data_IF_898856404742
#
_entry.id   IF_898856404742
#
_cell.length_a   1.000
_cell.length_b   1.000
_cell.length_c   1.000
_cell.angle_alpha   90.00
_cell.angle_beta   90.00
_cell.angle_gamma   90.00
#
_symmetry.space_group_name_H-M   'P 1'
#
loop_
_entity.id
_entity.type
_entity.pdbx_description
1 polymer ?
2 polymer ?
3 non-polymer ?
4 water ?
#
# COMPACT_ATOMS: atom_id res chain seq x y z
N UNK A 16 -29.23 10.40 -12.62
CA UNK A 16 -29.44 9.82 -13.95
C UNK A 16 -28.61 8.52 -14.19
N UNK A 17 -27.37 8.67 -14.67
CA UNK A 17 -26.38 7.59 -14.74
C UNK A 17 -25.41 7.66 -13.56
N UNK A 18 -25.52 8.73 -12.76
CA UNK A 18 -24.86 8.83 -11.45
C UNK A 18 -25.14 7.65 -10.53
N UNK A 19 -26.37 7.16 -10.55
CA UNK A 19 -26.76 6.01 -9.74
C UNK A 19 -25.85 4.78 -9.98
N UNK A 20 -25.42 4.57 -11.22
CA UNK A 20 -24.52 3.46 -11.57
C UNK A 20 -23.10 3.67 -11.05
N UNK A 21 -22.68 4.93 -11.01
CA UNK A 21 -21.40 5.33 -10.42
C UNK A 21 -21.34 5.24 -8.90
N UNK A 22 -22.44 5.61 -8.27
CA UNK A 22 -22.66 5.41 -6.84
C UNK A 22 -22.69 3.92 -6.49
N UNK A 23 -23.30 3.14 -7.37
CA UNK A 23 -23.38 1.70 -7.20
C UNK A 23 -21.99 1.08 -7.29
N UNK A 24 -21.22 1.57 -8.26
CA UNK A 24 -19.83 1.15 -8.49
C UNK A 24 -18.96 1.47 -7.28
N UNK A 25 -19.03 2.71 -6.81
CA UNK A 25 -18.34 3.15 -5.59
C UNK A 25 -18.65 2.31 -4.37
N UNK A 26 -19.90 1.87 -4.23
CA UNK A 26 -20.28 1.06 -3.08
C UNK A 26 -19.78 -0.38 -3.26
N UNK A 27 -19.98 -0.97 -4.44
CA UNK A 27 -19.40 -2.28 -4.79
C UNK A 27 -17.91 -2.34 -4.47
N UNK A 28 -17.19 -1.30 -4.87
CA UNK A 28 -15.79 -1.16 -4.53
C UNK A 28 -15.51 -1.05 -3.02
N UNK A 29 -16.23 -0.18 -2.33
CA UNK A 29 -16.09 -0.09 -0.86
C UNK A 29 -16.40 -1.41 -0.18
N UNK A 30 -17.44 -2.11 -0.62
CA UNK A 30 -17.77 -3.39 -0.02
C UNK A 30 -16.65 -4.41 -0.21
N UNK A 31 -16.10 -4.54 -1.41
CA UNK A 31 -14.98 -5.48 -1.63
C UNK A 31 -13.65 -5.01 -0.98
N UNK A 32 -13.48 -3.70 -0.86
CA UNK A 32 -12.35 -3.12 -0.12
C UNK A 32 -12.35 -3.57 1.32
N UNK A 33 -13.52 -3.51 1.93
CA UNK A 33 -13.72 -3.96 3.30
C UNK A 33 -13.38 -5.44 3.45
N UNK A 34 -13.82 -6.27 2.50
CA UNK A 34 -13.49 -7.71 2.52
C UNK A 34 -12.01 -8.01 2.31
N UNK A 35 -11.34 -7.22 1.47
CA UNK A 35 -9.93 -7.44 1.08
C UNK A 35 -8.87 -6.90 2.06
N UNK A 36 -9.19 -5.82 2.77
CA UNK A 36 -8.23 -5.09 3.61
C UNK A 36 -8.71 -5.08 5.04
N UNK A 37 -8.22 -6.03 5.86
CA UNK A 37 -8.70 -6.16 7.25
C UNK A 37 -8.49 -4.92 8.10
N UNK A 38 -7.33 -4.28 7.99
CA UNK A 38 -7.03 -3.06 8.74
C UNK A 38 -7.32 -1.81 7.91
N UNK A 39 -8.48 -1.19 8.17
CA UNK A 39 -8.96 -0.02 7.42
C UNK A 39 -8.38 1.25 8.02
N UNK A 40 -8.50 2.35 7.28
CA UNK A 40 -7.98 3.65 7.74
C UNK A 40 -8.71 4.07 8.99
N UNK A 41 -10.02 3.91 8.97
CA UNK A 41 -10.88 4.14 10.15
C UNK A 41 -10.34 3.48 11.44
N UNK A 42 -9.99 2.19 11.36
CA UNK A 42 -9.40 1.47 12.50
C UNK A 42 -8.05 2.04 12.88
N UNK A 43 -7.22 2.32 11.86
CA UNK A 43 -5.88 2.84 12.08
C UNK A 43 -5.92 4.20 12.75
N UNK A 44 -6.78 5.10 12.29
CA UNK A 44 -6.93 6.43 12.93
C UNK A 44 -7.48 6.29 14.35
N UNK A 45 -8.49 5.42 14.52
CA UNK A 45 -9.04 5.09 15.85
C UNK A 45 -7.91 4.74 16.82
N UNK A 46 -7.08 3.77 16.44
CA UNK A 46 -5.92 3.40 17.22
C UNK A 46 -4.95 4.58 17.38
N UNK A 47 -4.65 5.29 16.30
CA UNK A 47 -3.66 6.40 16.35
C UNK A 47 -4.13 7.61 17.16
N UNK A 48 -5.44 7.84 17.26
CA UNK A 48 -5.99 8.97 18.05
C UNK A 48 -6.55 8.54 19.42
N UNK A 49 -6.55 7.24 19.68
CA UNK A 49 -7.06 6.70 20.93
C UNK A 49 -8.58 6.75 21.09
N UNK A 50 -9.30 6.95 19.98
CA UNK A 50 -10.79 6.95 19.98
C UNK A 50 -11.28 5.63 20.58
N UNK A 51 -10.81 4.51 20.02
CA UNK A 51 -11.07 3.20 20.61
C UNK A 51 -10.22 3.09 21.88
N UNK A 52 -10.78 2.41 22.90
CA UNK A 52 -10.11 2.15 24.18
C UNK A 52 -9.72 0.66 24.30
N UNK A 53 -9.21 0.08 23.21
CA UNK A 53 -8.31 -1.07 23.28
C UNK A 53 -6.98 -0.53 23.80
N UNK A 54 -6.17 -1.42 24.38
CA UNK A 54 -4.85 -1.03 24.89
C UNK A 54 -3.96 -0.50 23.76
N UNK A 55 -3.42 0.71 23.98
CA UNK A 55 -2.60 1.44 23.02
C UNK A 55 -1.52 0.58 22.38
N UNK A 56 -1.08 0.95 21.16
CA UNK A 56 0.10 0.28 20.60
C UNK A 56 1.32 0.50 21.48
N UNK A 57 2.13 -0.54 21.62
CA UNK A 57 3.39 -0.45 22.29
C UNK A 57 4.36 0.36 21.43
N UNK A 58 4.82 1.48 21.95
CA UNK A 58 5.71 2.38 21.21
C UNK A 58 7.14 1.83 21.21
N UNK A 59 7.75 1.80 20.03
CA UNK A 59 9.12 1.31 19.82
C UNK A 59 9.99 2.41 19.22
N UNK A 60 10.91 2.91 20.04
CA UNK A 60 11.77 4.05 19.75
C UNK A 60 13.24 3.65 19.69
N UNK A 61 13.58 2.43 20.12
CA UNK A 61 14.98 2.02 20.18
C UNK A 61 15.13 0.51 20.34
N UNK A 62 16.38 0.04 20.25
CA UNK A 62 16.70 -1.39 20.38
C UNK A 62 16.09 -2.02 21.64
N UNK A 63 16.13 -1.29 22.74
CA UNK A 63 15.61 -1.80 24.02
C UNK A 63 14.12 -2.05 24.07
N UNK A 64 13.33 -1.11 23.55
CA UNK A 64 11.87 -1.23 23.56
C UNK A 64 11.42 -2.17 22.43
N UNK A 65 12.20 -2.26 21.36
CA UNK A 65 12.02 -3.34 20.40
C UNK A 65 12.05 -4.71 21.11
N UNK A 66 13.10 -4.89 21.93
CA UNK A 66 13.25 -6.07 22.74
C UNK A 66 12.11 -6.25 23.74
N UNK A 67 11.73 -5.18 24.44
CA UNK A 67 10.69 -5.29 25.48
C UNK A 67 9.29 -5.47 24.91
N UNK A 68 9.06 -4.94 23.72
CA UNK A 68 7.76 -5.03 23.09
C UNK A 68 7.45 -6.39 22.48
N UNK A 69 8.42 -7.30 22.50
CA UNK A 69 8.30 -8.61 21.88
C UNK A 69 7.07 -9.47 22.20
N UNK A 70 6.50 -9.32 23.40
CA UNK A 70 5.24 -9.97 23.77
C UNK A 70 4.08 -9.55 22.84
N UNK A 71 3.95 -8.24 22.60
CA UNK A 71 2.85 -7.67 21.81
C UNK A 71 3.07 -7.65 20.29
N UNK A 72 4.29 -7.33 19.84
CA UNK A 72 4.62 -7.16 18.42
C UNK A 72 5.04 -8.48 17.75
N UNK A 73 5.68 -9.35 18.51
CA UNK A 73 5.89 -10.74 18.12
C UNK A 73 6.74 -10.96 16.86
N UNK A 74 7.95 -10.37 16.81
CA UNK A 74 8.94 -10.65 15.75
C UNK A 74 9.52 -12.09 15.79
N UNK A 75 8.65 -13.07 15.52
CA UNK A 75 8.96 -14.51 15.40
C UNK A 75 8.59 -14.98 13.99
N UNK A 76 9.29 -14.44 13.00
CA UNK A 76 9.09 -14.78 11.57
C UNK A 76 10.41 -15.24 10.95
N UNK A 77 11.33 -15.63 11.82
CA UNK A 77 12.72 -15.90 11.48
C UNK A 77 12.92 -17.34 11.93
N UNK A 78 11.86 -18.12 11.74
CA UNK A 78 11.63 -19.34 12.50
C UNK A 78 12.68 -20.48 12.34
N UNK A 79 13.43 -20.53 11.20
CA UNK A 79 14.57 -21.46 11.17
C UNK A 79 15.69 -21.08 12.14
N UNK A 80 15.88 -19.78 12.38
CA UNK A 80 16.83 -19.29 13.41
C UNK A 80 18.26 -19.85 13.28
N UNK A 84 18.88 -15.48 14.95
CA UNK A 84 18.49 -14.10 14.63
C UNK A 84 19.71 -13.20 14.29
N UNK A 85 19.44 -11.93 14.02
CA UNK A 85 20.38 -11.03 13.37
C UNK A 85 20.28 -9.64 14.00
N UNK A 86 21.12 -8.71 13.55
CA UNK A 86 21.01 -7.29 13.91
C UNK A 86 19.62 -6.69 13.64
N UNK A 87 19.32 -5.62 14.38
CA UNK A 87 17.97 -5.03 14.38
C UNK A 87 17.46 -4.60 13.01
N UNK A 88 18.32 -3.98 12.21
CA UNK A 88 17.96 -3.45 10.90
C UNK A 88 17.39 -4.51 9.96
N UNK A 89 17.98 -5.69 10.00
CA UNK A 89 17.55 -6.84 9.23
C UNK A 89 16.22 -7.38 9.75
N UNK A 90 16.12 -7.57 11.08
CA UNK A 90 14.86 -8.06 11.66
C UNK A 90 13.67 -7.14 11.41
N UNK A 91 13.89 -5.83 11.48
CA UNK A 91 12.86 -4.85 11.17
C UNK A 91 12.48 -4.91 9.69
N UNK A 92 13.47 -4.96 8.81
CA UNK A 92 13.23 -4.97 7.39
C UNK A 92 12.43 -6.20 6.97
N UNK A 93 12.78 -7.35 7.53
CA UNK A 93 12.02 -8.57 7.27
C UNK A 93 10.62 -8.54 7.86
N UNK A 94 10.45 -7.89 8.99
CA UNK A 94 9.10 -7.63 9.51
C UNK A 94 8.27 -6.82 8.52
N UNK A 95 8.88 -5.76 8.01
CA UNK A 95 8.24 -4.89 7.04
C UNK A 95 7.95 -5.67 5.76
N UNK A 96 8.92 -6.46 5.35
CA UNK A 96 8.84 -7.30 4.15
C UNK A 96 7.69 -8.31 4.19
N UNK A 97 7.55 -8.96 5.33
CA UNK A 97 6.45 -9.91 5.59
C UNK A 97 5.05 -9.33 5.32
N UNK A 98 4.84 -8.12 5.83
CA UNK A 98 3.58 -7.45 5.70
C UNK A 98 3.31 -7.01 4.25
N UNK A 99 4.39 -6.69 3.55
CA UNK A 99 4.30 -6.31 2.15
C UNK A 99 3.76 -7.46 1.29
N UNK A 100 4.22 -8.68 1.58
CA UNK A 100 3.78 -9.86 0.86
C UNK A 100 2.29 -10.06 0.99
N UNK A 101 1.79 -9.92 2.22
CA UNK A 101 0.35 -9.99 2.48
C UNK A 101 -0.38 -8.82 1.82
N UNK A 102 0.21 -7.63 1.83
CA UNK A 102 -0.38 -6.47 1.15
C UNK A 102 -0.65 -6.79 -0.32
N UNK A 103 0.31 -7.45 -0.97
CA UNK A 103 0.18 -7.84 -2.38
C UNK A 103 -0.96 -8.83 -2.57
N UNK A 104 -1.09 -9.80 -1.66
CA UNK A 104 -2.19 -10.77 -1.66
C UNK A 104 -3.53 -10.11 -1.55
N UNK A 105 -3.57 -9.03 -0.79
CA UNK A 105 -4.78 -8.27 -0.56
C UNK A 105 -5.16 -7.39 -1.76
N UNK A 106 -4.16 -6.71 -2.33
CA UNK A 106 -4.39 -5.82 -3.46
C UNK A 106 -4.88 -6.65 -4.66
N UNK A 107 -4.33 -7.86 -4.79
CA UNK A 107 -4.66 -8.82 -5.85
C UNK A 107 -6.12 -9.29 -5.72
N UNK A 108 -6.53 -9.70 -4.54
CA UNK A 108 -7.94 -10.03 -4.29
C UNK A 108 -8.85 -8.84 -4.57
N UNK A 109 -8.45 -7.65 -4.14
CA UNK A 109 -9.24 -6.46 -4.40
C UNK A 109 -9.34 -6.17 -5.90
N UNK A 110 -8.23 -6.29 -6.63
CA UNK A 110 -8.26 -6.11 -8.08
C UNK A 110 -9.28 -7.03 -8.75
N UNK A 111 -9.28 -8.31 -8.39
CA UNK A 111 -10.27 -9.26 -8.92
C UNK A 111 -11.73 -8.80 -8.78
N UNK A 112 -12.05 -8.07 -7.72
CA UNK A 112 -13.38 -7.52 -7.51
C UNK A 112 -13.72 -6.32 -8.39
N UNK A 113 -12.71 -5.67 -8.97
CA UNK A 113 -12.96 -4.50 -9.83
C UNK A 113 -13.60 -5.01 -11.13
N UNK A 114 -14.83 -4.53 -11.45
CA UNK A 114 -15.57 -5.07 -12.61
C UNK A 114 -14.81 -5.00 -13.92
N UNK A 115 -14.68 -6.15 -14.59
CA UNK A 115 -14.03 -6.24 -15.90
C UNK A 115 -12.54 -6.58 -15.87
N UNK A 116 -11.95 -6.61 -14.67
CA UNK A 116 -10.52 -6.72 -14.54
C UNK A 116 -10.09 -8.14 -14.88
N UNK A 117 -10.77 -9.13 -14.32
CA UNK A 117 -10.45 -10.55 -14.60
C UNK A 117 -10.74 -11.03 -16.03
N UNK A 118 -11.58 -10.26 -16.76
CA UNK A 118 -11.78 -10.45 -18.20
C UNK A 118 -10.65 -9.91 -19.06
N UNK A 119 -9.73 -9.15 -18.47
CA UNK A 119 -8.55 -8.70 -19.19
C UNK A 119 -7.59 -9.85 -19.43
N UNK A 120 -6.72 -9.66 -20.41
CA UNK A 120 -5.66 -10.63 -20.68
C UNK A 120 -4.85 -10.83 -19.39
N UNK A 121 -4.58 -12.10 -19.07
CA UNK A 121 -3.84 -12.45 -17.84
C UNK A 121 -2.43 -11.87 -17.75
N UNK A 122 -1.82 -11.56 -18.88
CA UNK A 122 -0.52 -10.90 -18.91
C UNK A 122 -0.68 -9.47 -18.44
N UNK A 123 -1.76 -8.84 -18.88
CA UNK A 123 -2.11 -7.50 -18.45
C UNK A 123 -2.49 -7.43 -16.97
N UNK A 124 -3.35 -8.34 -16.52
CA UNK A 124 -3.63 -8.49 -15.08
C UNK A 124 -2.33 -8.47 -14.25
N UNK A 125 -1.39 -9.31 -14.63
CA UNK A 125 -0.08 -9.35 -14.01
C UNK A 125 0.66 -8.02 -14.10
N UNK A 126 0.64 -7.41 -15.27
CA UNK A 126 1.39 -6.18 -15.48
C UNK A 126 0.82 -4.98 -14.67
N UNK A 127 -0.51 -4.88 -14.61
CA UNK A 127 -1.17 -3.86 -13.83
C UNK A 127 -0.78 -3.95 -12.35
N UNK A 128 -0.88 -5.16 -11.80
CA UNK A 128 -0.42 -5.43 -10.44
C UNK A 128 1.07 -5.22 -10.20
N UNK A 129 1.89 -5.64 -11.13
CA UNK A 129 3.33 -5.54 -10.98
C UNK A 129 3.69 -4.08 -10.67
N UNK A 130 3.25 -3.16 -11.53
CA UNK A 130 3.50 -1.72 -11.37
C UNK A 130 2.61 -1.06 -10.33
N UNK A 131 1.37 -1.53 -10.20
CA UNK A 131 0.39 -0.94 -9.30
C UNK A 131 0.64 -1.14 -7.81
N UNK A 132 1.03 -2.33 -7.40
CA UNK A 132 1.15 -2.65 -5.97
C UNK A 132 1.98 -1.64 -5.18
N UNK A 133 3.08 -1.19 -5.76
CA UNK A 133 4.01 -0.27 -5.07
C UNK A 133 3.41 1.06 -4.80
N UNK A 134 2.68 1.56 -5.79
CA UNK A 134 1.99 2.81 -5.64
C UNK A 134 0.93 2.65 -4.58
N UNK A 135 0.27 1.50 -4.51
CA UNK A 135 -0.81 1.27 -3.54
C UNK A 135 -0.29 1.07 -2.15
N UNK A 136 0.86 0.43 -2.02
CA UNK A 136 1.49 0.21 -0.72
C UNK A 136 1.82 1.54 -0.03
N UNK A 137 2.34 2.50 -0.78
CA UNK A 137 2.57 3.86 -0.27
C UNK A 137 1.28 4.48 0.31
N UNK A 138 0.16 4.26 -0.35
CA UNK A 138 -1.13 4.75 0.17
C UNK A 138 -1.57 3.94 1.41
N UNK A 139 -1.32 2.64 1.39
CA UNK A 139 -1.58 1.79 2.54
C UNK A 139 -0.77 2.20 3.77
N UNK A 140 0.50 2.51 3.57
CA UNK A 140 1.33 3.01 4.68
C UNK A 140 0.87 4.35 5.26
N UNK A 141 0.41 5.25 4.39
CA UNK A 141 -0.13 6.54 4.83
C UNK A 141 -1.22 6.41 5.87
N UNK A 142 -2.18 5.52 5.62
CA UNK A 142 -3.22 5.17 6.59
C UNK A 142 -2.70 4.76 7.99
N UNK A 143 -1.54 4.11 8.00
CA UNK A 143 -0.91 3.67 9.25
C UNK A 143 0.07 4.68 9.85
N UNK A 144 0.14 5.88 9.28
CA UNK A 144 1.21 6.80 9.57
C UNK A 144 0.73 8.13 10.10
N UNK A 145 1.58 8.72 10.95
CA UNK A 145 1.57 10.13 11.23
C UNK A 145 2.99 10.65 10.99
N UNK A 146 3.21 11.95 11.24
CA UNK A 146 4.51 12.60 11.06
C UNK A 146 5.65 11.96 11.86
N UNK A 147 5.32 11.26 12.96
CA UNK A 147 6.33 10.64 13.85
C UNK A 147 6.40 9.12 13.91
N UNK A 148 5.53 8.40 13.21
CA UNK A 148 5.73 6.95 13.08
C UNK A 148 4.65 6.17 12.37
N UNK A 149 4.77 4.85 12.44
CA UNK A 149 3.90 3.91 11.73
C UNK A 149 3.38 2.79 12.65
N UNK A 150 2.09 2.44 12.50
CA UNK A 150 1.50 1.25 13.12
C UNK A 150 2.02 -0.06 12.55
N UNK A 151 2.32 -0.99 13.46
CA UNK A 151 2.81 -2.30 13.11
C UNK A 151 2.02 -3.32 13.90
N UNK A 152 2.20 -4.59 13.54
CA UNK A 152 1.52 -5.74 14.16
C UNK A 152 0.02 -5.53 14.32
N UNK A 153 -0.63 -5.15 13.22
CA UNK A 153 -2.08 -4.96 13.18
C UNK A 153 -2.57 -4.01 14.26
N UNK A 154 -1.79 -2.97 14.53
CA UNK A 154 -2.15 -1.95 15.51
C UNK A 154 -1.67 -2.22 16.92
N UNK A 155 -1.06 -3.37 17.16
CA UNK A 155 -0.47 -3.68 18.44
C UNK A 155 0.76 -2.85 18.77
N UNK A 156 1.49 -2.40 17.76
CA UNK A 156 2.72 -1.65 17.94
C UNK A 156 2.76 -0.38 17.13
N UNK A 157 3.71 0.48 17.46
CA UNK A 157 3.93 1.73 16.76
C UNK A 157 5.43 2.02 16.72
N UNK A 158 6.04 1.93 15.53
CA UNK A 158 7.46 2.22 15.37
C UNK A 158 7.66 3.69 15.02
N UNK A 159 8.59 4.35 15.71
CA UNK A 159 8.84 5.80 15.51
C UNK A 159 9.62 6.03 14.23
N UNK A 160 9.41 7.20 13.67
CA UNK A 160 10.08 7.62 12.46
C UNK A 160 11.60 7.87 12.71
N UNK A 161 11.91 8.46 13.87
CA UNK A 161 13.30 8.69 14.34
C UNK A 161 14.09 7.37 14.42
N UNK A 162 13.44 6.33 14.95
CA UNK A 162 14.07 5.03 15.11
C UNK A 162 14.38 4.40 13.76
N UNK A 163 13.44 4.47 12.83
CA UNK A 163 13.68 3.94 11.49
C UNK A 163 14.83 4.66 10.77
N UNK A 164 14.78 6.00 10.75
CA UNK A 164 15.90 6.85 10.26
C UNK A 164 17.28 6.48 10.81
N UNK A 165 17.35 6.26 12.11
CA UNK A 165 18.62 6.03 12.79
C UNK A 165 19.27 4.67 12.49
N UNK A 166 18.58 3.80 11.78
CA UNK A 166 19.15 2.51 11.38
C UNK A 166 20.28 2.76 10.39
N UNK A 167 21.17 1.77 10.29
CA UNK A 167 22.31 1.86 9.40
C UNK A 167 21.86 1.80 7.96
N UNK A 168 22.72 2.28 7.07
CA UNK A 168 22.47 2.18 5.65
C UNK A 168 22.56 0.71 5.24
N UNK A 169 21.86 0.31 4.17
CA UNK A 169 20.95 1.16 3.38
C UNK A 169 19.54 1.38 3.98
N UNK A 170 19.28 0.72 5.12
CA UNK A 170 17.94 0.59 5.70
C UNK A 170 17.35 1.86 6.34
N UNK A 171 18.23 2.77 6.78
CA UNK A 171 17.81 4.02 7.43
C UNK A 171 16.94 4.95 6.59
N UNK A 172 17.11 4.90 5.27
CA UNK A 172 16.39 5.80 4.35
C UNK A 172 15.23 5.12 3.60
N UNK A 173 14.99 3.86 3.93
CA UNK A 173 13.98 3.08 3.26
C UNK A 173 12.54 3.60 3.46
N UNK A 174 12.18 3.92 4.70
CA UNK A 174 10.83 4.38 5.06
C UNK A 174 10.61 5.91 4.99
N UNK A 175 11.67 6.72 5.04
CA UNK A 175 11.51 8.19 5.02
C UNK A 175 10.68 8.73 3.84
N UNK A 176 10.96 8.29 2.60
CA UNK A 176 10.17 8.72 1.44
C UNK A 176 8.68 8.45 1.60
N UNK A 177 8.34 7.33 2.22
CA UNK A 177 6.95 7.02 2.54
C UNK A 177 6.36 7.94 3.61
N UNK A 178 7.16 8.26 4.62
CA UNK A 178 6.78 9.26 5.61
C UNK A 178 6.55 10.65 5.00
N UNK A 179 7.43 11.03 4.09
CA UNK A 179 7.31 12.33 3.40
C UNK A 179 6.05 12.43 2.58
N UNK A 180 5.80 11.37 1.82
CA UNK A 180 4.59 11.26 1.03
C UNK A 180 3.33 11.21 1.89
N UNK A 181 3.39 10.42 2.95
CA UNK A 181 2.26 10.23 3.85
C UNK A 181 1.78 11.53 4.49
N UNK A 182 2.71 12.39 4.86
CA UNK A 182 2.37 13.69 5.48
C UNK A 182 1.52 14.49 4.48
N UNK A 183 1.98 14.57 3.24
CA UNK A 183 1.26 15.32 2.20
C UNK A 183 -0.06 14.63 1.84
N UNK A 184 -0.01 13.32 1.65
CA UNK A 184 -1.19 12.58 1.23
C UNK A 184 -2.32 12.60 2.26
N UNK A 185 -1.98 12.43 3.55
CA UNK A 185 -2.98 12.38 4.62
C UNK A 185 -3.71 13.72 4.83
N UNK A 186 -3.05 14.80 4.46
CA UNK A 186 -3.65 16.13 4.50
C UNK A 186 -4.87 16.27 3.57
N UNK A 187 -4.97 15.44 2.53
CA UNK A 187 -6.18 15.36 1.72
C UNK A 187 -7.39 14.76 2.46
N UNK A 188 -7.12 14.07 3.55
CA UNK A 188 -8.15 13.60 4.48
C UNK A 188 -9.20 12.75 3.77
N UNK A 189 -8.73 11.75 3.05
CA UNK A 189 -9.58 10.81 2.37
C UNK A 189 -9.94 9.74 3.37
N UNK A 190 -11.08 9.12 3.15
CA UNK A 190 -11.46 7.94 3.92
C UNK A 190 -11.51 6.69 3.06
N UNK A 191 -11.90 5.57 3.66
CA UNK A 191 -11.94 4.26 3.04
C UNK A 191 -12.81 4.16 1.81
N UNK A 192 -13.89 4.91 1.78
CA UNK A 192 -14.79 4.91 0.61
C UNK A 192 -14.18 5.67 -0.60
N UNK A 193 -13.39 6.71 -0.31
CA UNK A 193 -12.64 7.41 -1.34
C UNK A 193 -11.47 6.55 -1.81
N UNK A 194 -10.70 6.05 -0.86
CA UNK A 194 -9.55 5.20 -1.13
C UNK A 194 -9.86 3.96 -1.96
N UNK A 195 -11.02 3.36 -1.74
CA UNK A 195 -11.41 2.17 -2.48
C UNK A 195 -11.37 2.43 -3.97
N UNK A 196 -11.93 3.57 -4.39
CA UNK A 196 -12.03 3.90 -5.80
C UNK A 196 -10.68 4.43 -6.28
N UNK A 197 -10.01 5.21 -5.45
CA UNK A 197 -8.67 5.68 -5.79
C UNK A 197 -7.68 4.54 -6.12
N UNK A 198 -7.77 3.45 -5.35
CA UNK A 198 -6.90 2.29 -5.55
C UNK A 198 -7.21 1.61 -6.88
N UNK A 199 -8.50 1.48 -7.18
CA UNK A 199 -8.96 0.92 -8.44
C UNK A 199 -8.45 1.72 -9.66
N UNK A 200 -8.40 3.04 -9.53
CA UNK A 200 -7.89 3.91 -10.60
C UNK A 200 -6.41 3.67 -10.88
N UNK A 201 -5.62 3.59 -9.81
CA UNK A 201 -4.20 3.31 -9.95
C UNK A 201 -3.98 1.99 -10.68
N UNK A 202 -4.67 0.95 -10.22
CA UNK A 202 -4.48 -0.40 -10.78
C UNK A 202 -4.75 -0.41 -12.29
N UNK A 203 -5.79 0.28 -12.73
CA UNK A 203 -6.17 0.31 -14.15
C UNK A 203 -5.60 1.48 -14.93
N UNK A 204 -4.29 1.72 -14.85
CA UNK A 204 -3.60 2.69 -15.70
C UNK A 204 -3.15 2.00 -16.98
N UNK A 205 -3.61 2.50 -18.11
CA UNK A 205 -3.27 1.90 -19.41
C UNK A 205 -1.93 2.33 -19.99
N UNK A 206 -1.14 3.10 -19.23
CA UNK A 206 0.19 3.52 -19.66
C UNK A 206 1.32 2.79 -18.90
N UNK A 207 1.06 1.57 -18.47
CA UNK A 207 2.12 0.71 -17.92
C UNK A 207 2.92 0.11 -19.08
N UNK A 208 4.25 0.05 -18.92
CA UNK A 208 5.11 -0.65 -19.86
C UNK A 208 4.74 -2.12 -20.12
N UNK A 209 4.52 -2.46 -21.38
CA UNK A 209 4.36 -3.85 -21.81
C UNK A 209 2.92 -4.33 -21.79
N UNK A 210 1.99 -3.40 -21.92
CA UNK A 210 0.57 -3.74 -21.94
C UNK A 210 0.22 -4.09 -23.36
N UNK A 211 -0.59 -5.13 -23.52
CA UNK A 211 -1.02 -5.59 -24.84
C UNK A 211 -2.28 -4.85 -25.27
N UNK A 212 -3.38 -5.01 -24.52
CA UNK A 212 -4.67 -4.36 -24.82
C UNK A 212 -4.96 -3.16 -23.90
N UNK A 213 -4.47 -1.99 -24.31
CA UNK A 213 -4.69 -0.74 -23.61
C UNK A 213 -6.15 -0.31 -23.57
N UNK A 214 -6.88 -0.53 -24.66
CA UNK A 214 -8.23 0.00 -24.76
C UNK A 214 -9.18 -0.45 -23.64
N UNK A 215 -9.29 -1.77 -23.36
CA UNK A 215 -10.22 -2.16 -22.28
C UNK A 215 -9.80 -1.71 -20.86
N UNK A 216 -8.51 -1.48 -20.67
CA UNK A 216 -8.02 -0.91 -19.42
C UNK A 216 -8.51 0.55 -19.30
N UNK A 217 -8.29 1.34 -20.33
CA UNK A 217 -8.73 2.73 -20.35
C UNK A 217 -10.25 2.92 -20.29
N UNK A 218 -11.02 1.96 -20.78
CA UNK A 218 -12.49 2.02 -20.73
C UNK A 218 -13.00 1.87 -19.32
N UNK A 219 -12.48 0.86 -18.62
CA UNK A 219 -12.75 0.66 -17.18
C UNK A 219 -12.29 1.86 -16.32
N UNK A 220 -11.13 2.43 -16.64
CA UNK A 220 -10.57 3.55 -15.86
C UNK A 220 -11.33 4.84 -16.07
N UNK A 221 -11.89 5.02 -17.25
CA UNK A 221 -12.82 6.09 -17.53
C UNK A 221 -13.92 6.10 -16.44
N UNK A 222 -14.59 4.97 -16.26
CA UNK A 222 -15.68 4.84 -15.29
C UNK A 222 -15.25 5.12 -13.87
N UNK A 223 -14.11 4.56 -13.49
CA UNK A 223 -13.58 4.72 -12.15
C UNK A 223 -13.25 6.19 -11.78
N UNK A 224 -12.68 6.93 -12.73
CA UNK A 224 -12.42 8.36 -12.55
C UNK A 224 -13.70 9.16 -12.49
N UNK A 225 -14.73 8.77 -13.23
CA UNK A 225 -16.05 9.40 -13.11
C UNK A 225 -16.65 9.14 -11.74
N UNK A 226 -16.58 7.87 -11.32
CA UNK A 226 -16.98 7.43 -9.98
C UNK A 226 -16.21 8.12 -8.88
N UNK A 227 -14.91 8.31 -9.09
CA UNK A 227 -14.04 8.95 -8.12
C UNK A 227 -14.31 10.43 -8.03
N UNK A 228 -14.57 11.06 -9.17
CA UNK A 228 -14.90 12.47 -9.18
C UNK A 228 -16.20 12.70 -8.40
N UNK A 229 -17.24 11.92 -8.68
CA UNK A 229 -18.52 12.06 -8.00
C UNK A 229 -18.44 11.86 -6.49
N UNK A 230 -17.87 10.73 -6.08
CA UNK A 230 -17.61 10.38 -4.67
C UNK A 230 -16.99 11.55 -3.88
N UNK A 231 -15.96 12.16 -4.44
CA UNK A 231 -15.26 13.23 -3.78
C UNK A 231 -16.09 14.50 -3.65
N UNK A 232 -16.95 14.79 -4.62
CA UNK A 232 -17.88 15.92 -4.53
C UNK A 232 -18.94 15.71 -3.45
N UNK A 233 -19.51 14.51 -3.42
CA UNK A 233 -20.53 14.15 -2.45
C UNK A 233 -20.01 14.04 -1.05
N UNK A 234 -18.86 13.39 -0.90
CA UNK A 234 -18.33 13.08 0.41
C UNK A 234 -17.52 14.24 0.98
N UNK A 235 -16.98 15.10 0.11
CA UNK A 235 -16.23 16.29 0.53
C UNK A 235 -16.68 17.58 -0.19
N UNK A 236 -17.96 17.96 -0.08
CA UNK A 236 -18.44 19.14 -0.84
C UNK A 236 -17.74 20.45 -0.45
N UNK A 237 -17.45 20.62 0.83
CA UNK A 237 -16.63 21.76 1.32
C UNK A 237 -15.25 21.92 0.64
N UNK A 238 -14.61 20.79 0.30
CA UNK A 238 -13.25 20.79 -0.22
C UNK A 238 -13.23 20.80 -1.73
N UNK A 239 -12.62 21.82 -2.31
CA UNK A 239 -12.66 22.00 -3.75
C UNK A 239 -11.32 21.69 -4.39
N UNK A 240 -11.43 21.27 -5.65
CA UNK A 240 -10.34 20.70 -6.45
C UNK A 240 -9.57 19.59 -5.74
N UNK A 241 -10.33 18.74 -5.06
CA UNK A 241 -9.79 17.57 -4.37
C UNK A 241 -9.47 16.48 -5.40
N UNK A 242 -10.38 16.30 -6.36
CA UNK A 242 -10.14 15.42 -7.50
C UNK A 242 -8.84 15.78 -8.21
N UNK A 243 -8.67 17.06 -8.53
CA UNK A 243 -7.43 17.55 -9.13
C UNK A 243 -6.22 17.39 -8.22
N UNK A 244 -6.38 17.73 -6.94
CA UNK A 244 -5.31 17.52 -5.95
C UNK A 244 -4.87 16.07 -5.90
N UNK A 245 -5.86 15.18 -5.95
CA UNK A 245 -5.63 13.76 -5.85
C UNK A 245 -4.95 13.18 -7.08
N UNK A 246 -5.31 13.62 -8.26
CA UNK A 246 -4.64 13.13 -9.48
C UNK A 246 -3.19 13.58 -9.56
N UNK A 247 -2.90 14.77 -9.05
CA UNK A 247 -1.54 15.26 -9.06
C UNK A 247 -0.65 14.48 -8.09
N UNK A 248 -1.22 14.03 -6.96
CA UNK A 248 -0.52 13.12 -6.05
C UNK A 248 -0.22 11.78 -6.69
N UNK A 249 -1.21 11.25 -7.38
CA UNK A 249 -1.13 9.96 -8.12
C UNK A 249 0.00 9.94 -9.14
N UNK A 250 0.22 11.06 -9.81
CA UNK A 250 1.32 11.24 -10.77
C UNK A 250 2.67 11.40 -10.06
N UNK A 251 2.69 12.11 -8.94
CA UNK A 251 3.90 12.21 -8.09
C UNK A 251 4.31 10.85 -7.55
N UNK A 252 3.30 10.03 -7.24
CA UNK A 252 3.49 8.72 -6.64
C UNK A 252 4.27 7.81 -7.56
N UNK A 253 3.88 7.81 -8.83
CA UNK A 253 4.59 7.08 -9.88
C UNK A 253 6.07 7.47 -9.98
N UNK A 254 6.33 8.78 -9.94
CA UNK A 254 7.68 9.33 -9.88
C UNK A 254 8.45 8.79 -8.66
N UNK A 255 7.85 8.93 -7.48
CA UNK A 255 8.42 8.49 -6.20
C UNK A 255 8.75 6.99 -6.13
N UNK A 256 7.93 6.15 -6.73
CA UNK A 256 8.16 4.70 -6.66
C UNK A 256 9.44 4.28 -7.41
N UNK A 257 9.83 5.04 -8.43
CA UNK A 257 11.07 4.73 -9.18
C UNK A 257 12.34 4.74 -8.32
N UNK A 258 12.37 5.53 -7.25
CA UNK A 258 13.48 5.52 -6.28
C UNK A 258 13.42 4.31 -5.34
N UNK A 259 12.20 3.98 -4.90
CA UNK A 259 11.95 2.85 -3.98
C UNK A 259 12.46 1.52 -4.57
N UNK A 260 12.29 1.37 -5.88
CA UNK A 260 12.71 0.17 -6.61
C UNK A 260 14.23 0.05 -6.58
N UNK A 261 14.92 1.17 -6.76
CA UNK A 261 16.38 1.17 -6.82
C UNK A 261 17.06 0.81 -5.49
N UNK A 262 16.53 1.32 -4.39
CA UNK A 262 17.04 1.02 -3.05
C UNK A 262 16.91 -0.46 -2.72
N UNK A 263 15.87 -1.06 -3.26
CA UNK A 263 15.62 -2.46 -3.03
C UNK A 263 16.55 -3.38 -3.83
N UNK A 264 16.92 -2.96 -5.06
CA UNK A 264 17.96 -3.66 -5.86
C UNK A 264 19.24 -3.79 -5.06
N UNK A 265 19.66 -2.67 -4.48
CA UNK A 265 20.84 -2.63 -3.63
C UNK A 265 20.75 -3.61 -2.47
N UNK A 266 19.63 -3.60 -1.74
CA UNK A 266 19.45 -4.48 -0.59
C UNK A 266 19.45 -5.97 -0.99
N UNK A 267 18.84 -6.29 -2.12
CA UNK A 267 18.86 -7.65 -2.66
C UNK A 267 20.28 -8.08 -2.98
N UNK A 268 21.02 -7.20 -3.67
CA UNK A 268 22.38 -7.51 -4.13
C UNK A 268 23.49 -7.39 -3.07
N UNK A 269 23.28 -6.58 -2.04
CA UNK A 269 24.31 -6.36 -1.01
C UNK A 269 24.12 -7.21 0.24
N UNK A 270 22.91 -7.28 0.78
CA UNK A 270 22.67 -7.87 2.13
C UNK A 270 22.46 -9.40 2.17
N UNK A 271 23.56 -10.13 2.32
CA UNK A 271 23.58 -11.61 2.34
C UNK A 271 22.94 -12.25 3.58
N UNK A 272 22.86 -11.50 4.67
CA UNK A 272 22.24 -11.96 5.94
C UNK A 272 20.80 -12.41 5.78
N UNK A 273 20.09 -11.69 4.91
CA UNK A 273 18.67 -11.87 4.68
C UNK A 273 18.46 -12.15 3.20
N UNK A 274 17.20 -12.30 2.80
CA UNK A 274 16.85 -12.32 1.37
C UNK A 274 15.41 -11.88 1.12
N UNK A 275 15.17 -11.40 -0.10
CA UNK A 275 13.84 -10.95 -0.54
C UNK A 275 12.92 -12.11 -0.84
N UNK A 276 11.69 -11.99 -0.38
CA UNK A 276 10.65 -12.97 -0.61
C UNK A 276 10.45 -13.08 -2.12
N UNK A 277 10.35 -14.31 -2.65
CA UNK A 277 10.23 -14.50 -4.09
C UNK A 277 9.21 -13.58 -4.77
N UNK A 278 8.03 -13.46 -4.18
CA UNK A 278 6.98 -12.57 -4.68
C UNK A 278 7.46 -11.16 -4.88
N UNK A 279 8.16 -10.64 -3.90
CA UNK A 279 8.75 -9.32 -4.02
C UNK A 279 9.78 -9.28 -5.15
N UNK A 280 10.54 -10.35 -5.32
CA UNK A 280 11.44 -10.46 -6.47
C UNK A 280 10.70 -10.41 -7.81
N UNK A 281 9.52 -11.01 -7.92
CA UNK A 281 8.72 -10.90 -9.15
C UNK A 281 8.28 -9.45 -9.49
N UNK A 282 7.81 -8.72 -8.48
CA UNK A 282 7.26 -7.37 -8.70
C UNK A 282 8.34 -6.30 -8.85
N UNK A 283 9.55 -6.52 -8.34
CA UNK A 283 10.69 -5.59 -8.57
C UNK A 283 11.56 -5.93 -9.81
N UNK A 284 11.54 -7.19 -10.24
CA UNK A 284 12.21 -7.66 -11.47
C UNK A 284 11.78 -6.87 -12.71
N UNK A 285 12.75 -6.41 -13.49
CA UNK A 285 12.51 -5.80 -14.84
C UNK A 285 11.50 -4.65 -14.80
N UNK A 286 11.80 -3.66 -13.96
CA UNK A 286 10.89 -2.56 -13.66
C UNK A 286 11.60 -1.21 -13.89
N UNK A 287 11.03 -0.38 -14.79
CA UNK A 287 11.60 0.93 -15.17
C UNK A 287 13.03 0.85 -15.75
N UNK B 3 6.57 -14.90 -13.81
CA UNK B 3 5.73 -14.41 -12.66
C UNK B 3 4.80 -15.50 -12.13
N UNK B 4 5.40 -16.60 -11.69
CA UNK B 4 4.66 -17.79 -11.30
C UNK B 4 3.67 -17.53 -10.15
N UNK B 5 4.13 -16.86 -9.09
CA UNK B 5 3.27 -16.53 -7.94
C UNK B 5 2.15 -15.53 -8.28
N UNK B 6 2.52 -14.40 -8.87
CA UNK B 6 1.52 -13.45 -9.31
C UNK B 6 0.47 -14.11 -10.19
N UNK B 7 0.91 -14.85 -11.21
CA UNK B 7 0.02 -15.68 -12.06
C UNK B 7 -0.87 -16.57 -11.21
N UNK B 8 -0.29 -17.23 -10.22
CA UNK B 8 -1.03 -18.17 -9.38
C UNK B 8 -2.08 -17.48 -8.50
N UNK B 9 -1.77 -16.31 -7.94
CA UNK B 9 -2.74 -15.57 -7.12
C UNK B 9 -3.96 -15.11 -7.92
N UNK B 10 -3.72 -14.72 -9.17
CA UNK B 10 -4.80 -14.29 -10.07
C UNK B 10 -5.72 -15.41 -10.56
N UNK B 11 -5.18 -16.60 -10.80
CA UNK B 11 -5.98 -17.77 -11.24
C UNK B 11 -6.68 -18.51 -10.08
N UNK B 12 -6.05 -18.53 -8.90
CA UNK B 12 -6.64 -19.10 -7.67
C UNK B 12 -7.37 -18.02 -6.88
#
# INVERSE_FOLDING_TARGET
GSHMAEISSDIDQLNPESADLRALAKHLYDSYIKSFPLTKAKARAILTGKTTDKSPFVIYDMNSLMMGEDKIKFKHITPLQEQSKEVAIRIFQGCQFRSVEAVQEITEYAKSIPGFVNLDLNDQVTLLKYGVHEIIYTMLASLMNKDGVLISEGQGFMTREFLKSLRKPFGDFMEPKFEFAVKFNALELDDSDLAIFIAVIILSGDRPGLLNVKPIEDIQDNLLQALELQLKLNHPESSQLFAKLLQKMTDLRQIVTEHVQLLQVIKKTETDMSLHPLLQEIYKDLY
ERHKILHRLLQEGSPS
#
